data_IF_331109665146
#
_entry.id   IF_331109665146
#
_cell.length_a   1.000
_cell.length_b   1.000
_cell.length_c   1.000
_cell.angle_alpha   90.00
_cell.angle_beta   90.00
_cell.angle_gamma   90.00
#
_symmetry.space_group_name_H-M   'P 1'
#
loop_
_entity.id
_entity.type
_entity.pdbx_description
1 polymer ?
#
# COMPACT_ATOMS: atom_id res chain seq x y z
N UNK A 1 18.91 48.21 23.02
CA UNK A 1 19.23 47.13 22.06
C UNK A 1 18.97 45.98 21.99
N UNK A 2 17.87 45.51 20.95
CA UNK A 2 16.81 44.13 21.10
C UNK A 2 17.57 42.85 21.57
N UNK A 3 17.78 42.27 22.55
CA UNK A 3 18.31 41.49 23.06
C UNK A 3 18.06 39.99 21.95
N UNK A 4 19.15 39.58 21.59
CA UNK A 4 19.25 38.42 20.57
C UNK A 4 18.87 37.58 21.10
N UNK A 5 18.12 36.20 20.28
CA UNK A 5 17.64 35.16 21.04
C UNK A 5 18.91 34.38 20.22
N UNK A 6 19.59 34.02 21.85
CA UNK A 6 20.74 32.87 22.09
C UNK A 6 19.75 31.02 22.20
N UNK A 7 20.29 31.29 20.71
CA UNK A 7 19.76 29.51 20.07
C UNK A 7 21.11 29.20 21.14
N UNK A 8 20.57 28.51 22.24
CA UNK A 8 21.45 27.36 23.10
C UNK A 8 21.20 26.00 22.12
N UNK A 9 22.12 25.78 21.15
CA UNK A 9 22.64 24.84 20.56
C UNK A 9 22.85 23.64 21.83
N UNK A 10 21.64 22.85 21.76
CA UNK A 10 22.39 21.75 22.57
C UNK A 10 23.85 20.97 22.37
N UNK A 11 24.96 21.10 23.19
CA UNK A 11 26.35 20.84 22.59
C UNK A 11 26.05 19.61 22.36
N UNK A 12 26.51 19.38 20.82
CA UNK A 12 26.76 18.44 20.00
C UNK A 12 27.36 16.81 20.45
N UNK A 13 25.96 16.30 20.90
CA UNK A 13 26.09 15.60 22.23
C UNK A 13 27.00 14.49 21.71
N UNK A 14 28.52 13.86 21.82
CA UNK A 14 29.36 12.73 21.19
C UNK A 14 28.26 11.83 20.86
N UNK A 15 28.28 11.18 20.07
CA UNK A 15 27.38 10.49 19.49
C UNK A 15 27.11 8.93 20.54
N UNK A 16 26.01 8.92 21.70
CA UNK A 16 26.15 8.03 22.30
C UNK A 16 25.25 7.06 21.27
N UNK A 17 25.76 5.66 21.05
CA UNK A 17 24.75 4.98 20.34
C UNK A 17 24.23 4.38 21.82
N UNK A 18 22.66 4.57 21.53
CA UNK A 18 21.85 4.53 22.29
C UNK A 18 22.03 2.36 22.95
N UNK A 19 21.49 2.48 23.89
CA UNK A 19 22.14 0.95 24.73
C UNK A 19 20.92 0.33 24.01
N UNK A 20 20.54 -1.22 23.78
CA UNK A 20 19.51 -1.59 23.06
C UNK A 20 18.41 -1.84 24.73
N UNK A 21 17.71 -1.24 24.94
CA UNK A 21 16.30 -0.94 25.39
C UNK A 21 15.26 -1.77 25.55
N UNK A 22 15.66 -3.17 26.30
CA UNK A 22 14.04 -4.04 25.76
C UNK A 22 12.53 -3.35 26.51
N UNK A 23 12.44 -1.89 27.14
CA UNK A 23 11.41 -1.54 27.36
C UNK A 23 11.21 -0.29 25.93
N UNK A 24 12.27 0.16 25.09
CA UNK A 24 11.76 1.07 24.29
C UNK A 24 11.08 -0.02 23.14
N UNK A 25 10.73 -1.27 23.25
CA UNK A 25 9.96 -2.22 22.53
C UNK A 25 8.76 -2.17 22.43
N UNK A 26 8.32 -1.67 24.39
CA UNK A 26 6.84 -1.02 24.42
C UNK A 26 6.57 -0.24 24.78
N UNK A 27 7.46 0.36 24.96
CA UNK A 27 7.51 2.17 25.25
C UNK A 27 6.75 2.93 23.95
N UNK A 28 6.40 2.58 23.09
CA UNK A 28 5.45 3.38 21.91
C UNK A 28 4.24 2.20 21.47
N UNK A 29 3.30 2.45 21.62
CA UNK A 29 1.67 1.53 21.58
C UNK A 29 1.46 1.12 21.09
N UNK A 30 2.43 0.89 19.45
CA UNK A 30 2.48 0.11 18.09
C UNK A 30 3.65 -0.47 17.98
N UNK A 31 4.45 -0.18 18.87
CA UNK A 31 5.77 -1.34 18.50
C UNK A 31 5.36 -2.72 18.46
N UNK A 32 5.01 -3.11 19.64
CA UNK A 32 4.44 -4.31 19.75
C UNK A 32 3.57 -5.36 18.71
N UNK A 33 2.59 -4.64 17.90
CA UNK A 33 2.18 -5.07 16.53
C UNK A 33 2.64 -4.94 15.89
N UNK A 34 3.95 -4.82 15.21
CA UNK A 34 5.06 -5.25 14.31
C UNK A 34 5.65 -6.47 13.75
N UNK A 35 6.06 -6.99 15.06
CA UNK A 35 6.40 -8.18 15.36
C UNK A 35 5.22 -9.12 15.20
N UNK A 36 3.37 -9.05 16.13
CA UNK A 36 2.82 -9.76 16.05
C UNK A 36 2.19 -9.93 14.63
N UNK A 37 2.30 -8.55 13.72
CA UNK A 37 1.81 -9.24 12.53
C UNK A 37 2.76 -9.60 11.77
N UNK A 38 4.09 -9.46 11.89
CA UNK A 38 4.74 -10.06 10.97
C UNK A 38 4.67 -11.58 11.35
N UNK A 39 5.00 -12.30 12.34
CA UNK A 39 4.73 -13.28 12.60
C UNK A 39 3.15 -13.83 11.83
N UNK A 40 2.11 -13.48 12.15
CA UNK A 40 0.65 -13.35 12.21
C UNK A 40 1.04 -13.99 10.33
N UNK A 41 1.24 -13.25 9.50
CA UNK A 41 1.26 -12.96 7.81
C UNK A 41 2.33 -14.59 7.62
N UNK A 42 3.64 -14.54 8.72
CA UNK A 42 3.99 -16.18 8.20
C UNK A 42 3.54 -17.05 8.99
N UNK A 43 2.56 -16.85 9.45
CA UNK A 43 1.82 -18.13 9.82
C UNK A 43 0.69 -18.29 9.09
N UNK A 44 -0.02 -17.18 8.33
CA UNK A 44 -1.28 -17.20 7.82
C UNK A 44 -0.54 -17.85 6.21
N UNK A 45 0.69 -17.75 6.18
CA UNK A 45 1.43 -17.77 5.04
C UNK A 45 1.38 -19.40 4.60
N UNK A 46 2.08 -19.84 5.96
CA UNK A 46 2.27 -21.50 6.01
C UNK A 46 1.27 -22.50 5.96
N UNK A 47 -0.31 -21.51 6.64
CA UNK A 47 -1.47 -21.84 6.80
C UNK A 47 -1.79 -22.64 5.13
N UNK A 48 -1.63 -21.20 4.66
CA UNK A 48 -2.26 -21.37 3.24
C UNK A 48 -1.51 -22.27 2.25
N UNK A 49 -0.41 -22.23 2.96
CA UNK A 49 0.68 -23.60 1.31
C UNK A 49 0.26 -24.80 1.65
N UNK A 50 -0.10 -25.44 3.42
CA UNK A 50 0.43 -26.58 4.09
C UNK A 50 -1.58 -27.19 4.10
N UNK A 51 -2.40 -26.31 4.46
CA UNK A 51 -3.57 -26.74 4.87
C UNK A 51 -4.47 -27.26 3.60
N UNK A 52 -4.49 -27.12 2.46
CA UNK A 52 -4.87 -28.12 1.10
C UNK A 52 -4.26 -29.26 1.15
N UNK A 53 -2.85 -29.28 1.25
CA UNK A 53 -2.55 -30.93 1.69
C UNK A 53 -3.16 -31.88 2.37
N UNK A 54 -3.31 -31.47 3.28
CA UNK A 54 -4.49 -31.89 4.30
C UNK A 54 -5.21 -32.26 4.24
N UNK A 55 -6.51 -31.74 2.95
CA UNK A 55 -7.56 -31.92 3.14
C UNK A 55 -8.03 -32.59 1.39
N UNK A 56 -7.28 -33.88 1.85
CA UNK A 56 -7.48 -34.95 0.40
C UNK A 56 -8.50 -35.44 0.14
N UNK A 57 -9.73 -35.47 -0.35
CA UNK A 57 -10.90 -36.46 -0.45
C UNK A 57 -12.17 -36.13 -0.60
N UNK A 58 -13.29 -36.98 -0.75
CA UNK A 58 -14.13 -36.35 -1.13
C UNK A 58 -15.24 -35.87 0.20
N UNK A 59 -15.77 -34.44 -0.27
CA UNK A 59 -16.08 -33.71 0.94
C UNK A 59 -17.49 -34.29 1.42
N UNK A 60 -17.46 -34.82 2.28
CA UNK A 60 -19.12 -35.49 3.10
C UNK A 60 -19.76 -34.82 3.85
N UNK A 61 -21.31 -34.41 3.50
CA UNK A 61 -21.60 -33.63 4.94
C UNK A 61 -21.47 -31.83 5.16
N UNK A 62 -20.92 -31.81 6.20
CA UNK A 62 -20.99 -29.90 6.54
C UNK A 62 -19.77 -29.32 5.95
N UNK A 63 -18.60 -30.37 5.49
CA UNK A 63 -17.74 -30.11 4.66
C UNK A 63 -17.83 -29.91 3.12
N UNK A 64 -19.03 -30.35 2.75
CA UNK A 64 -19.58 -29.93 1.22
C UNK A 64 -19.72 -29.01 1.11
N UNK A 65 -20.50 -28.43 2.82
CA UNK A 65 -21.65 -27.29 2.86
C UNK A 65 -20.30 -25.86 2.85
N UNK A 66 -19.68 -26.14 3.70
CA UNK A 66 -18.65 -25.03 3.50
C UNK A 66 -17.97 -24.66 2.85
N UNK A 67 -17.51 -25.99 1.72
CA UNK A 67 -16.93 -25.36 0.36
C UNK A 67 -17.66 -24.78 -0.66
N UNK A 68 -19.03 -24.86 -0.26
CA UNK A 68 -19.99 -24.05 -1.16
C UNK A 68 -20.28 -22.96 -0.60
N UNK A 69 -19.74 -22.30 0.84
CA UNK A 69 -19.47 -21.16 1.29
C UNK A 69 -18.61 -20.76 0.83
N UNK A 70 -17.76 -21.13 0.54
CA UNK A 70 -16.36 -20.62 -0.01
C UNK A 70 -16.23 -19.96 -1.62
N UNK A 71 -17.38 -20.84 -2.84
CA UNK A 71 -17.62 -20.47 -3.82
C UNK A 71 -18.40 -18.76 -3.61
N UNK A 72 -19.64 -19.48 -2.60
CA UNK A 72 -20.22 -17.88 -2.32
C UNK A 72 -19.50 -16.57 -1.61
N UNK A 73 -18.29 -17.08 -0.87
CA UNK A 73 -17.25 -16.00 -0.70
C UNK A 73 -16.51 -15.70 -1.78
N UNK A 74 -16.09 -16.79 -2.87
CA UNK A 74 -15.13 -16.28 -3.76
C UNK A 74 -15.97 -14.81 -4.77
N UNK A 75 -17.59 -14.86 -4.84
CA UNK A 75 -18.74 -14.16 -5.89
C UNK A 75 -18.60 -13.16 -4.21
N UNK A 76 -18.92 -12.73 -3.47
CA UNK A 76 -18.70 -11.52 -2.44
C UNK A 76 -17.17 -10.78 -2.45
N UNK A 77 -16.10 -11.55 -2.78
CA UNK A 77 -14.84 -11.16 -2.72
C UNK A 77 -14.91 -10.56 -4.08
N UNK A 78 -15.33 -10.82 -5.66
CA UNK A 78 -15.17 -10.46 -6.15
C UNK A 78 -16.04 -9.35 -6.73
N UNK A 79 -16.88 -9.13 -5.94
CA UNK A 79 -17.72 -8.04 -5.88
C UNK A 79 -17.54 -7.02 -4.95
N UNK A 80 -16.67 -7.19 -4.15
CA UNK A 80 -16.30 -6.19 -3.02
C UNK A 80 -15.33 -5.41 -4.00
N UNK A 81 -14.54 -6.61 -4.45
CA UNK A 81 -13.20 -6.16 -5.54
C UNK A 81 -13.69 -4.88 -6.24
N UNK A 82 -14.86 -5.39 -7.33
CA UNK A 82 -15.59 -4.40 -8.21
C UNK A 82 -15.89 -3.23 -8.22
N UNK A 83 -16.62 -3.43 -6.99
CA UNK A 83 -17.01 -2.17 -5.92
C UNK A 83 -15.78 -1.10 -5.41
N UNK A 84 -14.85 -1.64 -5.07
CA UNK A 84 -13.66 -1.09 -5.02
C UNK A 84 -13.21 -0.45 -5.77
N UNK A 85 -13.03 -0.99 -7.01
CA UNK A 85 -12.22 -0.53 -8.24
C UNK A 85 -12.88 0.61 -8.93
N UNK A 86 -14.42 0.60 -8.54
CA UNK A 86 -15.40 1.49 -9.04
C UNK A 86 -15.51 2.41 -8.52
N UNK A 87 -15.40 2.45 -6.92
CA UNK A 87 -14.70 3.68 -6.15
C UNK A 87 -13.92 4.67 -6.36
N UNK A 88 -12.72 3.71 -6.60
CA UNK A 88 -11.52 4.23 -7.06
C UNK A 88 -11.80 5.43 -8.55
N UNK A 89 -12.07 4.57 -9.09
CA UNK A 89 -12.80 5.00 -10.71
C UNK A 89 -13.47 6.44 -10.48
N UNK A 90 -14.50 6.70 -9.60
CA UNK A 90 -15.45 7.58 -9.25
C UNK A 90 -14.40 8.63 -8.77
N UNK A 91 -13.60 8.07 -7.64
CA UNK A 91 -12.97 9.21 -6.88
C UNK A 91 -11.75 9.73 -7.93
N UNK A 92 -11.44 9.35 -8.30
CA UNK A 92 -10.21 9.70 -9.86
C UNK A 92 -10.87 10.89 -10.90
N UNK A 93 -12.06 10.12 -11.24
CA UNK A 93 -12.81 11.38 -12.35
C UNK A 93 -13.25 12.85 -11.10
N UNK A 94 -14.06 12.39 -10.11
CA UNK A 94 -14.24 13.70 -9.12
C UNK A 94 -13.41 14.65 -8.50
N UNK A 95 -12.01 14.09 -8.83
CA UNK A 95 -11.14 15.00 -8.62
C UNK A 95 -10.53 15.50 -10.01
N UNK A 96 -11.59 16.15 -11.05
CA UNK A 96 -10.97 16.39 -12.10
C UNK A 96 -10.08 16.16 -12.81
N UNK A 97 -9.35 15.29 -13.27
CA UNK A 97 -7.89 15.13 -13.74
C UNK A 97 -7.35 16.12 -14.36
N UNK A 98 -7.79 16.26 -15.65
CA UNK A 98 -7.79 17.12 -17.06
C UNK A 98 -7.57 19.06 -16.24
N UNK A 99 -7.80 19.29 -14.79
CA UNK A 99 -7.67 20.50 -14.72
C UNK A 99 -6.12 20.48 -14.03
N UNK A 100 -5.37 19.14 -13.32
CA UNK A 100 -4.23 19.50 -12.89
C UNK A 100 -3.33 18.76 -13.90
N UNK A 101 -3.51 18.57 -15.07
CA UNK A 101 -2.51 17.68 -15.88
C UNK A 101 -0.74 18.00 -16.00
N UNK A 102 -0.99 20.05 -15.61
CA UNK A 102 0.45 21.00 -16.33
C UNK A 102 1.24 20.65 -14.75
N UNK A 103 0.88 19.83 -13.78
CA UNK A 103 1.51 19.60 -12.62
C UNK A 103 1.98 18.18 -12.40
N UNK A 104 3.22 17.41 -13.10
CA UNK A 104 3.55 16.53 -12.64
C UNK A 104 3.46 15.56 -11.46
N UNK A 105 3.91 16.49 -10.77
CA UNK A 105 4.00 15.91 -8.86
C UNK A 105 2.45 15.43 -8.56
N UNK A 106 1.59 15.81 -8.92
CA UNK A 106 0.08 15.72 -8.77
C UNK A 106 -0.47 14.28 -10.06
N UNK A 107 0.14 14.22 -11.32
CA UNK A 107 0.15 13.37 -11.96
C UNK A 107 0.27 12.08 -11.57
N UNK A 108 1.65 11.98 -11.29
CA UNK A 108 1.94 10.66 -10.68
C UNK A 108 0.93 10.56 -9.21
N UNK A 109 0.68 10.70 -9.05
CA UNK A 109 -0.54 10.60 -7.99
C UNK A 109 -1.68 9.73 -8.42
N UNK A 110 -2.20 10.31 -9.34
CA UNK A 110 -3.50 10.10 -10.43
C UNK A 110 -3.54 8.96 -10.90
N UNK A 111 -1.78 8.25 -11.92
CA UNK A 111 -1.53 7.42 -11.97
C UNK A 111 -1.29 5.88 -11.36
N UNK A 112 -0.90 6.69 -9.95
CA UNK A 112 -0.80 5.11 -9.03
C UNK A 112 -2.20 5.02 -8.54
N UNK A 113 -3.31 6.05 -8.30
CA UNK A 113 -4.15 5.69 -8.21
C UNK A 113 -5.62 5.00 -8.79
N UNK A 114 -4.80 5.32 -10.45
CA UNK A 114 -5.71 4.96 -11.70
C UNK A 114 -5.24 3.44 -11.51
N UNK A 115 -3.74 3.39 -11.54
CA UNK A 115 -3.03 1.46 -11.86
C UNK A 115 -3.93 1.07 -10.18
N UNK A 116 -4.31 1.50 -8.80
CA UNK A 116 -4.66 0.71 -7.93
C UNK A 116 -5.83 0.13 -7.87
N UNK A 117 -6.98 1.40 -8.71
CA UNK A 117 -8.36 0.79 -9.28
C UNK A 117 -8.18 -0.62 -10.38
N UNK A 118 -7.12 -0.06 -11.79
CA UNK A 118 -7.18 -1.20 -12.65
C UNK A 118 -6.65 -2.73 -11.92
N UNK A 119 -6.05 -2.76 -11.15
CA UNK A 119 -5.33 -3.82 -10.32
C UNK A 119 -6.20 -4.46 -9.40
N UNK A 120 -7.45 -3.50 -8.88
CA UNK A 120 -8.76 -4.20 -8.07
C UNK A 120 -9.19 -4.67 -9.10
N UNK A 121 -9.65 -3.79 -10.11
CA UNK A 121 -10.61 -4.72 -11.06
C UNK A 121 -10.11 -5.97 -11.71
N UNK A 122 -8.81 -6.11 -12.05
CA UNK A 122 -8.02 -7.01 -12.51
C UNK A 122 -8.05 -8.38 -11.39
N UNK A 123 -7.89 -8.24 -10.58
CA UNK A 123 -8.46 -8.82 -9.02
C UNK A 123 -9.98 -9.21 -9.27
N UNK A 124 -10.95 -8.63 -9.54
CA UNK A 124 -11.92 -9.13 -9.26
C UNK A 124 -12.26 -9.83 -10.61
N UNK A 125 -12.01 -9.54 -11.83
CA UNK A 125 -11.79 -10.44 -13.32
C UNK A 125 -10.92 -12.03 -12.64
N UNK A 126 -9.89 -11.81 -11.89
CA UNK A 126 -9.25 -13.30 -11.90
C UNK A 126 -9.77 -14.03 -10.81
N UNK A 127 -10.92 -13.82 -9.99
CA UNK A 127 -11.50 -14.23 -9.10
C UNK A 127 -12.93 -14.93 -9.85
N UNK A 128 -13.35 -14.32 -10.60
CA UNK A 128 -14.58 -14.64 -11.73
C UNK A 128 -13.69 -16.03 -12.93
N UNK A 129 -12.83 -16.12 -12.64
CA UNK A 129 -11.62 -16.78 -13.97
C UNK A 129 -11.60 -16.32 -14.96
N UNK A 130 -11.80 -15.20 -15.15
CA UNK A 130 -11.59 -14.25 -16.50
C UNK A 130 -10.54 -13.98 -16.74
N UNK A 131 -9.40 -14.11 -15.90
CA UNK A 131 -7.63 -13.58 -15.78
C UNK A 131 -7.38 -14.76 -15.28
N UNK A 132 -6.40 -15.69 -16.12
CA UNK A 132 -6.11 -17.22 -15.59
C UNK A 132 -4.52 -16.60 -14.49
N UNK A 133 -4.09 -15.43 -15.16
CA UNK A 133 -2.98 -14.78 -14.48
C UNK A 133 -2.67 -14.55 -13.29
N UNK A 134 -2.26 -14.93 -12.22
CA UNK A 134 -2.38 -14.30 -11.29
C UNK A 134 -1.94 -13.36 -11.00
N UNK A 135 -0.52 -13.26 -11.82
CA UNK A 135 0.82 -12.39 -11.32
C UNK A 135 0.49 -11.00 -12.13
N UNK A 136 -0.92 -10.72 -12.87
CA UNK A 136 -1.14 -9.59 -13.83
C UNK A 136 -1.39 -8.59 -12.70
N UNK A 137 -3.11 -8.43 -11.76
CA UNK A 137 -3.07 -7.76 -11.07
C UNK A 137 -2.06 -7.28 -9.52
N UNK A 138 -1.61 -8.39 -9.32
CA UNK A 138 -0.55 -8.36 -8.54
C UNK A 138 0.40 -7.32 -8.82
N UNK A 139 0.69 -7.57 -9.86
CA UNK A 139 2.17 -6.84 -10.64
C UNK A 139 1.70 -4.85 -10.97
N UNK A 140 0.33 -4.84 -11.35
CA UNK A 140 -0.60 -3.81 -11.49
C UNK A 140 -0.69 -3.39 -10.36
N UNK A 141 -1.11 -3.90 -8.56
CA UNK A 141 -1.16 -3.35 -7.62
C UNK A 141 0.01 -2.45 -7.38
N UNK A 142 1.38 -3.30 -6.94
CA UNK A 142 2.67 -3.49 -6.24
C UNK A 142 3.52 -2.32 -7.06
N UNK A 143 3.35 -2.87 -8.14
CA UNK A 143 4.30 -2.08 -9.14
C UNK A 143 3.82 -0.62 -9.90
N UNK A 144 2.26 -1.39 -10.23
CA UNK A 144 1.76 0.39 -10.87
C UNK A 144 0.93 1.14 -9.25
N UNK A 145 0.21 0.76 -8.88
CA UNK A 145 -0.21 1.31 -7.48
C UNK A 145 0.79 1.53 -6.77
N UNK A 146 1.22 1.07 -5.76
CA UNK A 146 1.56 1.57 -4.46
C UNK A 146 2.76 1.81 -4.82
N UNK A 147 4.04 1.53 -5.78
CA UNK A 147 5.32 1.49 -5.85
C UNK A 147 5.61 3.05 -6.46
N UNK A 148 4.34 3.66 -7.22
CA UNK A 148 4.16 4.89 -8.14
C UNK A 148 3.81 6.23 -7.34
N UNK A 149 2.56 5.58 -6.14
CA UNK A 149 2.21 6.27 -5.59
C UNK A 149 3.02 6.16 -4.08
N UNK A 150 4.19 5.85 -3.71
CA UNK A 150 5.30 5.75 -2.63
C UNK A 150 6.25 6.46 -3.04
N UNK A 151 6.72 6.67 -4.27
CA UNK A 151 7.92 7.59 -5.03
C UNK A 151 7.41 8.92 -4.83
N UNK A 152 5.97 9.61 -5.54
CA UNK A 152 5.08 10.64 -5.73
C UNK A 152 5.54 11.07 -4.35
N UNK A 153 4.39 10.14 -3.14
CA UNK A 153 4.80 10.99 -1.58
C UNK A 153 6.27 11.03 -1.12
N UNK A 154 7.16 10.29 -1.30
CA UNK A 154 8.63 10.49 -1.36
C UNK A 154 9.02 11.91 -1.64
N UNK A 155 8.86 12.04 -3.02
CA UNK A 155 9.46 13.41 -3.55
C UNK A 155 8.65 14.47 -2.86
N UNK A 156 7.40 14.59 -2.73
CA UNK A 156 6.67 15.63 -2.10
C UNK A 156 7.04 15.79 -0.66
N UNK A 157 7.00 14.99 0.36
CA UNK A 157 7.63 14.96 1.55
C UNK A 157 9.20 15.99 1.49
N UNK A 158 10.16 15.23 0.43
CA UNK A 158 11.37 15.70 0.50
C UNK A 158 11.27 17.33 0.17
N UNK A 159 10.91 17.60 -1.10
CA UNK A 159 10.73 18.95 -0.82
C UNK A 159 9.75 19.95 0.33
N UNK A 160 8.85 19.08 0.77
CA UNK A 160 8.77 20.22 1.82
C UNK A 160 9.38 20.26 2.90
N UNK A 161 9.80 18.83 3.39
CA UNK A 161 11.05 19.40 4.44
C UNK A 161 12.26 20.12 4.32
N UNK A 162 12.29 20.07 2.61
CA UNK A 162 13.42 21.29 2.17
C UNK A 162 12.91 22.86 2.37
N UNK A 163 11.88 22.72 2.73
CA UNK A 163 11.29 23.94 2.23
C UNK A 163 11.19 24.56 1.09
N UNK A 164 11.35 23.97 -0.10
CA UNK A 164 11.48 23.93 -1.30
C UNK A 164 9.78 23.94 -2.16
N UNK A 165 9.84 24.93 -2.86
CA UNK A 165 8.87 25.21 -3.69
C UNK A 165 8.19 23.88 -4.41
N UNK A 166 7.18 23.24 -4.16
CA UNK A 166 6.62 21.81 -5.12
C UNK A 166 6.33 21.88 -6.30
N UNK A 167 7.81 22.35 -6.93
CA UNK A 167 8.53 22.56 -8.21
C UNK A 167 8.89 21.64 -8.21
N UNK A 168 9.35 20.57 -9.53
CA UNK A 168 9.90 19.84 -9.51
C UNK A 168 11.36 20.39 -10.81
N UNK A 169 12.34 20.21 -10.86
CA UNK A 169 13.44 20.19 -11.82
C UNK A 169 13.75 19.77 -12.73
N UNK A 170 14.19 20.20 -13.80
CA UNK A 170 14.27 19.69 -15.02
C UNK A 170 14.70 18.04 -15.46
N UNK A 171 15.27 17.76 -14.24
CA UNK A 171 16.22 16.07 -14.45
C UNK A 171 14.60 15.04 -13.72
N UNK A 172 14.43 15.78 -12.67
CA UNK A 172 13.00 14.74 -11.83
C UNK A 172 11.46 15.24 -12.62
N UNK A 173 11.57 16.58 -13.75
CA UNK A 173 10.04 16.56 -14.70
C UNK A 173 10.77 15.21 -15.62
N UNK A 174 11.72 14.65 -16.48
CA UNK A 174 12.12 13.38 -17.36
C UNK A 174 12.13 12.60 -16.65
N UNK A 175 12.03 12.26 -15.46
CA UNK A 175 11.12 10.84 -14.71
C UNK A 175 10.11 10.47 -14.39
N UNK A 176 9.36 12.12 -14.30
CA UNK A 176 7.80 12.09 -14.34
C UNK A 176 7.03 12.29 -15.95
N UNK A 177 8.20 11.99 -16.92
CA UNK A 177 7.26 12.59 -18.06
C UNK A 177 6.87 11.40 -19.00
#
# INVERSE_FOLDING_TARGET
MPDLLHIEEPERRATQRPQPQLSAFLGMGFRPLYPAGTFWAAASIGIWIFAPRLASGTLAGPAWHAHEMLWGFVATMALALAVAAFLCGWQLLDWKPLAVRRRPILWILYVGHACLGVGLLLAALHSLGLVQRAAIHVHVLAIGGFSVLIVGMMTRTALGHLGRPLVLDRMSKACYA
#
